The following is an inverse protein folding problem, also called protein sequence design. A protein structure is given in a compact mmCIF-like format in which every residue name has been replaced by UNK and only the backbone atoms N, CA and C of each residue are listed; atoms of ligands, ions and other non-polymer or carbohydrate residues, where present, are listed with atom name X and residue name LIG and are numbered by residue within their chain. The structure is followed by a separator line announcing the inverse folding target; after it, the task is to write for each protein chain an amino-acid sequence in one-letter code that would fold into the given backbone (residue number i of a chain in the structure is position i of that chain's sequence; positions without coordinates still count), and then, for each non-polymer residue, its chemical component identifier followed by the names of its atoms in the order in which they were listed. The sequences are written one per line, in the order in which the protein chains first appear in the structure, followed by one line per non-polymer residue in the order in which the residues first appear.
data_IF_613691152318
#
_entry.id   IF_613691152318
#
_cell.length_a   1.000
_cell.length_b   1.000
_cell.length_c   1.000
_cell.angle_alpha   90.00
_cell.angle_beta   90.00
_cell.angle_gamma   90.00
#
_symmetry.space_group_name_H-M   'P 1'
#
loop_
_entity.id
_entity.type
_entity.pdbx_description
1 polymer ?
#
# COMPACT_ATOMS: atom_id res chain seq x y z
N UNK A 1 -12.15 -8.80 -2.90
CA UNK A 1 -12.01 -7.37 -2.85
C UNK A 1 -11.11 -6.14 -3.33
N UNK A 2 -11.34 -5.34 -3.69
CA UNK A 2 -10.39 -4.25 -3.71
C UNK A 2 -11.12 -2.90 -3.42
N UNK A 3 -10.83 -1.28 -3.00
CA UNK A 3 -11.25 -0.41 -3.49
C UNK A 3 -11.58 0.23 -4.55
N UNK A 4 -12.72 0.33 -5.01
CA UNK A 4 -12.95 1.18 -6.58
C UNK A 4 -11.86 2.25 -6.93
N UNK A 5 -11.32 2.12 -8.23
CA UNK A 5 -10.33 3.24 -8.56
C UNK A 5 -9.21 3.40 -7.94
N UNK A 6 -8.61 2.32 -7.58
CA UNK A 6 -7.52 1.83 -6.87
C UNK A 6 -6.43 1.44 -7.94
N UNK A 7 -5.16 1.83 -7.63
CA UNK A 7 -3.73 1.11 -8.54
C UNK A 7 -4.06 -0.68 -7.92
N UNK A 8 -4.76 -0.85 -6.90
CA UNK A 8 -4.61 -2.03 -6.50
C UNK A 8 -5.87 -2.76 -7.03
N UNK A 9 -7.12 -2.45 -7.42
CA UNK A 9 -8.31 -2.70 -8.22
C UNK A 9 -7.36 -3.22 -10.26
N UNK A 10 -6.32 -2.18 -10.40
CA UNK A 10 -5.82 -2.74 -11.66
C UNK A 10 -5.25 -4.32 -11.49
N UNK A 11 -4.41 -4.12 -10.56
CA UNK A 11 -3.15 -4.89 -10.20
C UNK A 11 -3.83 -6.63 -10.07
N UNK A 12 -5.19 -6.33 -9.13
CA UNK A 12 -6.07 -7.60 -9.18
C UNK A 12 -6.41 -8.12 -10.07
N UNK A 13 -6.61 -7.03 -11.39
CA UNK A 13 -7.20 -7.91 -12.59
C UNK A 13 -6.04 -8.51 -13.38
N UNK A 14 -4.69 -8.31 -13.14
CA UNK A 14 -3.55 -8.59 -13.63
C UNK A 14 -2.94 -9.73 -13.42
N UNK A 15 -3.21 -9.86 -11.77
CA UNK A 15 -2.62 -11.52 -11.07
C UNK A 15 -3.48 -12.36 -10.69
N UNK A 16 -4.93 -11.85 -11.00
CA UNK A 16 -6.08 -12.92 -10.45
C UNK A 16 -6.80 -12.76 -11.35
N UNK A 17 -6.93 -13.23 -12.90
CA UNK A 17 -7.75 -13.38 -13.51
C UNK A 17 -8.46 -14.08 -13.88
N UNK A 18 -8.48 -15.43 -13.36
CA UNK A 18 -9.52 -15.97 -12.66
C UNK A 18 -10.62 -15.84 -11.64
N UNK A 19 -10.33 -14.65 -10.55
CA UNK A 19 -10.92 -14.29 -9.69
C UNK A 19 -12.04 -13.06 -9.88
N UNK A 20 -12.98 -14.29 -9.03
CA UNK A 20 -14.32 -13.09 -9.10
C UNK A 20 -13.91 -11.59 -8.71
N UNK A 21 -13.48 -10.79 -9.05
CA UNK A 21 -12.94 -9.05 -8.50
C UNK A 21 -14.37 -8.71 -8.21
N UNK A 22 -15.11 -8.05 -7.32
CA UNK A 22 -15.12 -7.42 -6.54
C UNK A 22 -14.65 -5.79 -6.00
N UNK A 23 -15.31 -4.96 -6.63
CA UNK A 23 -15.01 -3.71 -5.86
C UNK A 23 -15.61 -2.75 -4.91
N UNK A 24 -15.33 -1.89 -4.37
CA UNK A 24 -16.33 -1.46 -3.05
C UNK A 24 -15.88 0.11 -2.98
N UNK A 25 -16.84 0.97 -3.29
CA UNK A 25 -16.78 2.39 -3.29
C UNK A 25 -16.64 3.43 -1.51
N UNK A 26 -15.97 4.02 -1.23
CA UNK A 26 -15.61 4.49 0.07
C UNK A 26 -17.52 5.40 0.72
N UNK A 27 -17.52 4.78 1.42
CA UNK A 27 -16.87 4.65 3.00
C UNK A 27 -16.77 3.72 3.18
N UNK A 28 -17.02 2.35 2.64
CA UNK A 28 -17.20 1.08 3.03
C UNK A 28 -15.80 0.68 2.53
N UNK A 29 -15.22 -0.36 3.38
CA UNK A 29 -13.82 -0.85 3.55
C UNK A 29 -13.88 -2.27 3.06
N UNK A 30 -13.12 -2.71 1.88
CA UNK A 30 -13.00 -3.62 1.46
C UNK A 30 -12.68 -4.87 2.18
N UNK A 31 -11.69 -4.73 3.38
CA UNK A 31 -11.25 -6.03 4.63
C UNK A 31 -12.57 -6.08 5.48
N UNK A 32 -13.63 -5.26 5.69
CA UNK A 32 -15.11 -5.53 6.11
C UNK A 32 -15.63 -6.50 5.27
N UNK A 33 -15.74 -6.75 4.02
CA UNK A 33 -16.36 -7.67 2.87
C UNK A 33 -16.01 -9.09 3.75
N UNK A 34 -14.53 -9.53 3.83
CA UNK A 34 -13.97 -10.73 4.18
C UNK A 34 -14.02 -10.86 5.86
N UNK A 35 -13.81 -10.24 6.68
CA UNK A 35 -14.58 -10.13 7.93
C UNK A 35 -15.80 -10.92 8.05
N UNK A 36 -17.00 -10.39 7.12
CA UNK A 36 -17.97 -10.35 7.07
C UNK A 36 -18.37 -11.95 6.43
N UNK A 37 -17.31 -12.66 5.65
CA UNK A 37 -17.71 -14.12 4.30
C UNK A 37 -17.80 -13.65 3.47
N UNK A 38 -18.28 -12.33 3.40
CA UNK A 38 -19.03 -12.08 1.77
C UNK A 38 -17.99 -12.08 1.02
N UNK A 39 -16.36 -11.81 1.05
CA UNK A 39 -15.68 -12.14 0.12
C UNK A 39 -14.42 -13.10 0.84
N UNK A 40 -13.56 -13.99 0.03
CA UNK A 40 -12.60 -14.67 0.33
C UNK A 40 -11.14 -14.12 0.84
N UNK A 41 -11.30 -12.85 0.25
CA UNK A 41 -9.63 -11.94 0.77
C UNK A 41 -9.85 -10.38 -0.18
N UNK A 42 -9.05 -9.58 0.41
CA UNK A 42 -8.67 -8.46 0.06
C UNK A 42 -7.36 -8.00 -0.95
N UNK A 43 -7.33 -6.80 -1.36
CA UNK A 43 -5.78 -6.54 -1.74
C UNK A 43 -5.46 -5.59 -1.51
N UNK A 44 -4.67 -5.18 -0.74
CA UNK A 44 -4.29 -3.54 -0.48
C UNK A 44 -3.25 -3.72 -0.06
N UNK A 45 -2.13 -2.48 0.83
CA UNK A 45 -1.20 -2.36 0.98
C UNK A 45 -0.19 -2.54 1.98
N UNK A 46 0.64 -3.43 1.78
CA UNK A 46 1.22 -4.03 2.84
C UNK A 46 1.34 -3.16 4.62
N UNK A 47 1.59 -1.88 4.30
CA UNK A 47 1.45 -0.97 5.38
C UNK A 47 0.14 -0.96 6.24
N UNK A 48 -1.36 -1.53 5.10
CA UNK A 48 -2.37 -1.44 5.75
C UNK A 48 -2.81 -2.56 6.64
N UNK A 49 -2.51 -3.79 5.67
CA UNK A 49 -2.39 -4.95 5.89
C UNK A 49 -1.37 -5.74 7.47
N UNK A 50 -1.11 -4.38 7.67
CA UNK A 50 0.02 -5.40 9.24
C UNK A 50 -0.95 -4.23 10.26
N UNK A 51 -1.57 -3.42 10.12
CA UNK A 51 -2.52 -2.92 10.82
C UNK A 51 -3.71 -3.89 11.01
N UNK A 52 -4.35 -4.06 10.12
CA UNK A 52 -5.62 -4.51 10.26
C UNK A 52 -4.97 -6.11 10.50
N UNK A 53 -4.19 -6.55 10.45
CA UNK A 53 -3.85 -7.99 11.19
C UNK A 53 -3.94 -8.04 12.73
N UNK A 54 -3.17 -6.82 13.31
CA UNK A 54 -2.79 -6.24 14.42
C UNK A 54 -3.95 -5.96 14.94
N UNK A 55 -5.32 -5.50 14.62
CA UNK A 55 -6.35 -4.94 14.85
C UNK A 55 -7.39 -6.06 14.98
N UNK A 56 -7.44 -6.75 13.99
CA UNK A 56 -8.33 -8.35 13.58
C UNK A 56 -7.67 -9.47 13.61
N UNK A 57 -7.36 -10.35 14.68
CA UNK A 57 -6.81 -11.34 14.71
C UNK A 57 -7.32 -12.42 13.80
N UNK A 58 -8.74 -11.99 13.06
CA UNK A 58 -9.51 -13.29 12.22
C UNK A 58 -8.88 -13.15 10.67
N UNK A 59 -8.39 -12.13 10.54
CA UNK A 59 -7.47 -11.43 9.27
C UNK A 59 -6.26 -12.24 9.34
N UNK A 60 -5.64 -12.82 8.11
CA UNK A 60 -4.23 -13.09 7.86
C UNK A 60 -3.49 -12.81 6.75
N UNK A 61 -2.39 -12.38 6.52
CA UNK A 61 -1.86 -11.56 5.39
C UNK A 61 -1.56 -13.38 4.69
N UNK A 62 -1.28 -13.39 3.45
CA UNK A 62 -1.11 -14.64 2.88
C UNK A 62 0.39 -14.44 2.59
N UNK A 63 1.25 -15.17 2.59
CA UNK A 63 2.46 -15.87 2.38
C UNK A 63 2.68 -15.49 1.38
N UNK A 64 3.83 -14.76 1.10
CA UNK A 64 4.07 -14.50 -0.78
C UNK A 64 3.44 -13.58 -0.94
N UNK A 65 2.23 -13.34 -0.92
CA UNK A 65 1.70 -11.74 -1.25
C UNK A 65 1.61 -10.99 -2.13
N UNK A 66 2.86 -10.24 -1.69
CA UNK A 66 3.91 -8.86 -1.99
C UNK A 66 4.99 -8.76 -2.69
N UNK A 67 4.55 -9.51 -3.68
CA UNK A 67 6.13 -9.57 -4.38
C UNK A 67 6.57 -7.97 -5.50
N UNK A 68 5.42 -6.92 -5.35
CA UNK A 68 5.29 -5.73 -6.30
C UNK A 68 5.55 -4.60 -5.63
N UNK A 69 6.89 -4.31 -5.39
CA UNK A 69 7.20 -2.74 -4.66
C UNK A 69 6.85 -2.20 -5.29
N UNK A 70 5.72 -1.21 -4.78
CA UNK A 70 5.89 0.21 -5.28
C UNK A 70 6.75 1.47 -4.45
N UNK A 71 6.76 1.79 -6.00
CA UNK A 71 7.61 3.69 -5.52
C UNK A 71 6.85 4.54 -5.26
N UNK A 72 7.13 4.93 -4.06
CA UNK A 72 6.78 6.51 -3.56
C UNK A 72 7.16 7.30 -3.59
N UNK A 73 6.60 8.68 -4.56
CA UNK A 73 7.27 9.96 -4.97
C UNK A 73 6.24 10.84 -4.85
N UNK A 74 7.23 12.28 -4.70
CA UNK A 74 6.91 13.92 -4.24
C UNK A 74 6.33 14.23 -5.41
N UNK A 75 4.83 14.61 -5.45
CA UNK A 75 4.44 15.45 -7.30
C UNK A 75 4.40 17.03 -6.71
N UNK A 76 5.30 17.82 -7.68
CA UNK A 76 5.84 19.01 -7.24
C UNK A 76 4.86 19.78 -8.98
N UNK A 77 4.91 21.10 -8.53
CA UNK A 77 4.23 21.85 -9.94
C UNK A 77 5.63 21.76 -11.10
N UNK A 78 5.28 21.35 -12.52
CA UNK A 78 5.96 21.15 -13.46
C UNK A 78 6.85 23.23 -14.14
N UNK A 79 7.85 22.38 -14.32
CA UNK A 79 8.63 23.95 -14.33
C UNK A 79 9.52 24.78 -13.16
N UNK A 80 8.94 24.08 -12.27
CA UNK A 80 9.70 24.97 -10.83
C UNK A 80 11.05 23.68 -10.34
N UNK A 81 12.12 24.02 -10.72
CA UNK A 81 13.40 23.61 -11.12
C UNK A 81 13.96 23.89 -9.47
N UNK A 82 13.96 24.66 -9.25
CA UNK A 82 14.27 25.44 -7.75
C UNK A 82 13.68 24.31 -6.51
N UNK A 83 12.28 24.47 -6.61
CA UNK A 83 11.82 23.49 -5.77
C UNK A 83 11.85 21.54 -5.71
N UNK A 84 12.04 21.28 -6.91
CA UNK A 84 12.41 19.88 -7.19
C UNK A 84 13.76 19.78 -6.56
N UNK A 85 14.56 20.76 -6.92
CA UNK A 85 15.80 20.50 -6.65
C UNK A 85 16.11 20.32 -5.10
N UNK A 86 15.95 21.06 -4.39
CA UNK A 86 15.30 20.90 -2.92
C UNK A 86 14.61 20.29 -2.50
N UNK A 87 13.55 19.19 -2.89
CA UNK A 87 12.76 18.21 -2.42
C UNK A 87 13.98 16.99 -3.05
N UNK A 88 14.59 16.46 -4.02
CA UNK A 88 15.46 15.89 -4.40
C UNK A 88 16.71 15.60 -3.34
N UNK A 89 17.27 16.71 -3.30
CA UNK A 89 17.99 16.86 -2.43
C UNK A 89 18.17 16.66 -0.72
N UNK A 90 16.78 17.11 -0.51
CA UNK A 90 16.25 16.70 1.17
C UNK A 90 15.64 14.70 1.36
N UNK A 91 15.28 14.53 0.27
CA UNK A 91 15.16 13.32 0.02
C UNK A 91 16.32 12.04 0.16
N UNK A 92 17.64 12.67 -0.31
CA UNK A 92 18.97 12.20 -0.93
C UNK A 92 19.58 12.26 1.07
N UNK A 93 19.02 13.03 1.37
CA UNK A 93 19.87 13.56 2.99
C UNK A 93 19.45 13.01 3.79
N UNK A 94 18.05 12.49 3.66
CA UNK A 94 17.06 11.54 4.70
C UNK A 94 17.49 10.27 4.28
N UNK A 95 17.88 10.04 3.35
CA UNK A 95 18.20 8.59 2.83
C UNK A 95 19.86 8.06 3.43
N UNK A 96 20.77 8.65 3.34
CA UNK A 96 21.62 8.86 4.04
C UNK A 96 22.19 8.77 5.01
N UNK A 97 21.38 9.97 6.43
CA UNK A 97 21.24 9.81 7.54
C UNK A 97 20.35 8.72 8.19
N UNK A 98 19.76 7.81 7.34
CA UNK A 98 19.43 6.66 8.07
C UNK A 98 17.83 6.46 8.59
N UNK A 99 17.39 8.14 8.20
CA UNK A 99 16.17 8.69 9.02
C UNK A 99 14.65 7.71 8.27
N UNK A 100 14.69 7.81 7.12
CA UNK A 100 13.88 6.41 6.41
C UNK A 100 13.75 4.96 7.24
N UNK A 101 14.76 4.44 7.33
CA UNK A 101 15.14 3.11 7.92
C UNK A 101 14.12 3.17 9.78
N UNK A 102 14.99 4.58 10.29
CA UNK A 102 14.39 4.11 11.67
C UNK A 102 12.63 4.77 11.51
N UNK A 103 12.04 5.02 10.40
CA UNK A 103 10.80 5.23 10.28
C UNK A 103 10.26 4.02 10.22
N UNK A 104 10.85 3.40 9.44
CA UNK A 104 9.92 2.03 8.36
C UNK A 104 9.98 0.84 10.29
N UNK A 105 11.23 1.41 10.64
CA UNK A 105 11.24 0.71 12.06
C UNK A 105 9.90 1.06 13.22
N UNK A 106 9.97 2.31 13.20
CA UNK A 106 8.83 2.87 14.50
C UNK A 106 7.57 1.83 13.36
N UNK A 107 7.69 1.99 12.64
CA UNK A 107 6.28 1.83 11.80
C UNK A 107 6.05 0.25 11.75
N UNK A 108 6.72 -1.14 12.34
CA UNK A 108 6.96 -1.96 11.71
C UNK A 108 6.95 -2.92 10.19
N UNK A 109 7.67 -1.59 9.07
CA UNK A 109 7.37 -1.60 8.39
C UNK A 109 8.70 -2.47 7.47
N UNK A 110 8.88 -3.17 6.67
CA UNK A 110 10.62 -3.48 6.09
C UNK A 110 10.69 -2.84 5.55
N UNK A 111 12.22 -2.60 4.93
CA UNK A 111 13.06 -1.70 3.97
C UNK A 111 13.02 -3.03 3.01
N UNK A 112 12.79 -2.46 1.81
CA UNK A 112 12.96 -3.38 0.54
C UNK A 112 14.06 -3.74 -0.03
#
# INVERSE_FOLDING_TARGET
MTSLGTSQEEKAKEFFPKSKLNSIEAPARDFQEVLAGRADGNITSSTEANKLVIKYPQLAIVPDGGKNPAFLAMMVPKGDSKWNNYVNKWIKDKKSSGFFTKLLAKYNLKSL
#
